data_IF_167455770076
#
_entry.id   IF_167455770076
#
_cell.length_a   1.000
_cell.length_b   1.000
_cell.length_c   1.000
_cell.angle_alpha   90.00
_cell.angle_beta   90.00
_cell.angle_gamma   90.00
#
_symmetry.space_group_name_H-M   'P 1'
#
loop_
_entity.id
_entity.type
_entity.pdbx_description
1 polymer ?
#
# COMPACT_ATOMS: atom_id res chain seq x y z
N UNK A 1 4.92 13.79 -18.48
CA UNK A 1 4.65 15.18 -17.54
C UNK A 1 4.78 14.29 -16.42
N UNK A 2 5.00 14.21 -15.19
CA UNK A 2 4.78 13.55 -13.57
C UNK A 2 3.60 14.31 -13.34
N UNK A 3 2.65 13.69 -12.59
CA UNK A 3 2.13 14.35 -11.70
C UNK A 3 1.71 13.99 -10.24
N UNK A 4 1.83 14.99 -9.22
CA UNK A 4 1.92 14.81 -8.03
C UNK A 4 0.87 15.22 -7.44
N UNK A 5 0.48 13.52 -6.81
CA UNK A 5 -0.70 13.17 -5.71
C UNK A 5 -0.01 13.32 -4.24
N UNK A 6 -1.23 14.66 -3.80
CA UNK A 6 -0.84 14.85 -2.19
C UNK A 6 -1.73 14.16 -1.56
N UNK A 7 -1.02 13.33 -0.60
CA UNK A 7 -2.46 12.63 -0.03
C UNK A 7 -2.63 13.48 1.31
N UNK A 8 -4.12 13.71 1.42
CA UNK A 8 -4.88 14.93 2.49
C UNK A 8 -5.75 13.48 3.07
N UNK A 9 -4.55 13.38 4.13
CA UNK A 9 -6.20 12.27 4.98
C UNK A 9 -5.70 12.28 6.18
N UNK A 10 -6.50 12.42 7.32
CA UNK A 10 -5.95 12.78 8.76
C UNK A 10 -5.04 11.90 9.13
N UNK A 11 -5.68 10.30 9.15
CA UNK A 11 -4.46 9.41 9.51
C UNK A 11 -3.45 9.21 9.15
N UNK A 12 -3.02 9.72 7.63
CA UNK A 12 -1.89 9.86 7.36
C UNK A 12 -0.72 11.22 8.30
N UNK A 13 -1.54 12.44 8.04
CA UNK A 13 -1.61 13.38 9.06
C UNK A 13 -0.94 13.14 10.44
N UNK A 14 -1.80 12.35 11.05
CA UNK A 14 -1.08 11.47 12.37
C UNK A 14 -0.18 11.07 12.36
N UNK A 15 0.00 10.18 11.49
CA UNK A 15 1.47 9.38 11.36
C UNK A 15 2.46 10.16 11.31
N UNK A 16 2.14 10.69 10.38
CA UNK A 16 3.48 11.72 9.75
C UNK A 16 3.79 12.72 10.96
N UNK A 17 3.09 13.35 12.04
CA UNK A 17 3.53 13.86 12.59
C UNK A 17 4.21 13.19 13.83
N UNK A 18 4.01 11.40 14.17
CA UNK A 18 4.52 10.85 14.81
C UNK A 18 6.39 10.43 14.52
N UNK A 19 6.27 10.63 13.39
CA UNK A 19 7.74 10.42 12.10
C UNK A 19 8.60 11.37 12.46
N UNK A 20 7.80 12.75 12.65
CA UNK A 20 8.09 13.74 12.59
C UNK A 20 9.00 14.46 13.88
N UNK A 21 8.47 13.65 15.26
CA UNK A 21 8.50 13.94 16.29
C UNK A 21 10.02 13.59 16.67
N UNK A 22 10.90 14.51 17.21
CA UNK A 22 12.24 13.51 17.98
C UNK A 22 12.25 13.13 18.93
N UNK A 23 10.86 13.25 19.47
CA UNK A 23 11.14 11.97 20.60
C UNK A 23 10.54 10.62 20.45
N UNK A 24 9.88 10.28 19.24
CA UNK A 24 9.22 9.36 18.52
C UNK A 24 10.66 8.08 18.74
N UNK A 25 10.65 7.17 19.30
CA UNK A 25 11.48 6.15 19.55
C UNK A 25 11.27 4.76 18.17
N UNK A 26 12.53 4.30 17.82
CA UNK A 26 12.57 3.45 16.83
C UNK A 26 11.51 2.93 16.02
N UNK A 27 11.08 1.85 17.47
CA UNK A 27 9.72 1.06 17.15
C UNK A 27 8.65 1.86 16.56
N UNK A 28 8.36 2.79 17.34
CA UNK A 28 6.92 3.61 16.73
C UNK A 28 7.49 4.43 15.37
N UNK A 29 8.63 5.15 15.35
CA UNK A 29 9.09 5.36 14.15
C UNK A 29 8.52 4.34 12.74
N UNK A 30 9.14 3.34 12.95
CA UNK A 30 8.82 2.07 12.03
C UNK A 30 7.62 1.56 11.65
N UNK A 31 7.29 1.67 12.48
CA UNK A 31 5.44 1.11 12.84
C UNK A 31 4.39 2.40 11.99
N UNK A 32 4.98 3.96 12.36
CA UNK A 32 3.89 4.91 11.69
C UNK A 32 4.58 4.86 9.93
N UNK A 33 6.23 4.61 9.79
CA UNK A 33 6.58 4.17 8.17
C UNK A 33 5.67 3.02 7.26
N UNK A 34 5.67 2.18 8.28
CA UNK A 34 4.82 0.91 7.59
C UNK A 34 3.22 1.42 7.59
N UNK A 35 2.97 1.87 8.62
CA UNK A 35 1.22 1.78 8.10
C UNK A 35 0.91 3.24 7.27
N UNK A 36 1.88 4.14 6.82
CA UNK A 36 1.62 5.31 6.22
C UNK A 36 1.86 4.38 4.49
N UNK A 37 2.94 3.72 4.44
CA UNK A 37 3.09 3.15 2.72
C UNK A 37 2.15 2.11 2.69
N UNK A 38 1.38 1.31 3.74
CA UNK A 38 0.16 0.96 3.75
C UNK A 38 -0.63 1.68 3.15
N UNK A 39 -0.75 2.58 3.48
CA UNK A 39 -2.18 3.89 3.07
C UNK A 39 -2.00 4.60 1.70
N UNK A 40 -0.74 4.82 1.48
CA UNK A 40 -0.46 5.43 0.21
C UNK A 40 -0.62 4.03 -0.77
N UNK A 41 0.05 2.97 -0.50
CA UNK A 41 -0.57 2.22 -1.35
C UNK A 41 -1.82 1.70 -1.41
N UNK A 42 -2.85 1.58 -0.89
CA UNK A 42 -4.26 1.68 -1.06
C UNK A 42 -4.88 2.73 -2.00
N UNK A 43 -4.05 4.24 -1.54
CA UNK A 43 -4.60 5.15 -2.43
C UNK A 43 -3.55 5.36 -4.30
N UNK A 44 -2.80 4.99 -4.18
CA UNK A 44 -1.80 4.55 -5.34
C UNK A 44 -1.91 3.52 -6.54
N UNK A 45 -3.21 2.31 -5.79
CA UNK A 45 -3.33 1.34 -6.76
C UNK A 45 -4.81 1.59 -6.62
N UNK A 46 -5.38 2.59 -6.54
CA UNK A 46 -6.88 2.86 -6.92
C UNK A 46 -7.49 2.39 -8.25
N UNK A 47 -6.79 3.09 -9.31
CA UNK A 47 -6.79 2.77 -10.97
C UNK A 47 -6.18 1.51 -11.37
N UNK A 48 -5.42 0.81 -10.60
CA UNK A 48 -5.08 -1.15 -10.86
C UNK A 48 -6.73 -1.45 -11.74
N UNK A 49 -6.56 -1.80 -13.17
CA UNK A 49 -7.83 -2.36 -13.99
C UNK A 49 -8.03 -4.17 -12.98
N UNK A 50 -9.35 -4.32 -13.13
CA UNK A 50 -9.69 -5.36 -12.88
C UNK A 50 -10.16 -6.11 -13.93
N UNK A 51 -10.40 -7.57 -14.04
CA UNK A 51 -11.08 -8.60 -14.66
C UNK A 51 -12.27 -8.99 -13.69
N UNK A 52 -13.25 -9.78 -14.75
CA UNK A 52 -14.37 -10.71 -13.81
C UNK A 52 -13.87 -11.92 -14.23
N UNK A 53 -13.91 -12.66 -13.15
CA UNK A 53 -14.28 -14.09 -12.96
C UNK A 53 -15.10 -14.57 -12.53
N UNK A 54 -15.38 -16.07 -12.92
CA UNK A 54 -16.49 -16.52 -12.43
C UNK A 54 -15.66 -17.21 -11.31
N UNK A 55 -15.96 -17.62 -9.32
CA UNK A 55 -16.22 -18.75 -8.92
C UNK A 55 -16.80 -19.33 -8.11
N UNK A 56 -17.09 -20.40 -7.74
CA UNK A 56 -17.78 -20.69 -6.89
C UNK A 56 -17.29 -20.75 -5.29
N UNK A 57 -18.66 -20.14 -5.09
CA UNK A 57 -19.11 -19.69 -3.74
C UNK A 57 -19.71 -21.24 -2.61
N UNK A 58 -19.73 -21.09 -1.44
CA UNK A 58 -20.73 -21.95 -0.59
C UNK A 58 -22.16 -22.09 -0.85
N UNK A 59 -22.62 -21.17 -1.39
CA UNK A 59 -24.01 -20.63 -1.88
C UNK A 59 -24.21 -21.37 -3.36
N UNK A 60 -23.53 -20.78 -4.71
CA UNK A 60 -23.59 -20.50 -5.70
C UNK A 60 -22.41 -20.03 -6.62
N UNK A 61 -22.26 -19.87 -7.84
CA UNK A 61 -21.15 -19.74 -8.75
C UNK A 61 -21.38 -18.38 -8.74
N UNK A 62 -20.36 -17.21 -8.55
CA UNK A 62 -20.55 -15.89 -8.43
C UNK A 62 -19.83 -14.96 -9.58
N UNK A 63 -19.40 -14.04 -9.89
CA UNK A 63 -19.20 -13.48 -10.70
C UNK A 63 -18.32 -12.17 -9.70
N UNK A 64 -16.62 -12.67 -9.98
CA UNK A 64 -15.86 -11.28 -9.09
C UNK A 64 -15.27 -10.64 -9.47
N UNK A 65 -14.95 -9.45 -9.39
CA UNK A 65 -13.44 -8.25 -9.70
C UNK A 65 -12.12 -8.94 -9.18
N UNK A 66 -11.42 -9.15 -10.25
CA UNK A 66 -9.71 -8.96 -9.27
C UNK A 66 -9.20 -8.44 -10.39
N UNK A 67 -7.88 -7.90 -9.83
CA UNK A 67 -6.65 -7.39 -10.49
C UNK A 67 -6.34 -8.10 -11.73
N UNK A 68 -6.41 -7.06 -12.19
CA UNK A 68 -6.08 -8.10 -14.04
C UNK A 68 -4.73 -8.13 -14.35
N UNK A 69 -4.56 -9.24 -14.36
CA UNK A 69 -3.00 -9.94 -15.01
C UNK A 69 -1.67 -9.44 -14.87
N UNK A 70 -1.34 -8.30 -14.87
CA UNK A 70 0.14 -7.99 -14.55
C UNK A 70 0.44 -8.27 -13.37
N UNK A 71 1.42 -8.64 -12.68
CA UNK A 71 2.26 -8.33 -11.37
C UNK A 71 2.82 -7.54 -11.13
N UNK A 72 2.59 -6.92 -9.97
CA UNK A 72 2.77 -5.66 -9.60
C UNK A 72 4.65 -5.95 -8.76
N UNK A 73 5.56 -4.73 -8.99
CA UNK A 73 6.76 -4.85 -8.45
C UNK A 73 6.75 -3.65 -7.62
N UNK A 74 7.55 -3.82 -6.20
CA UNK A 74 7.89 -2.84 -5.95
C UNK A 74 9.69 -2.92 -6.17
N UNK A 75 9.79 -1.26 -6.23
CA UNK A 75 11.49 -0.77 -6.47
C UNK A 75 11.45 0.57 -5.68
N UNK A 76 12.02 -0.33 -4.59
CA UNK A 76 12.76 1.11 -3.07
C UNK A 76 13.82 1.34 -3.12
N UNK A 77 14.06 2.92 -3.48
CA UNK A 77 15.14 3.56 -3.78
C UNK A 77 15.80 3.18 -1.97
N UNK A 78 17.26 2.08 -2.45
CA UNK A 78 17.58 1.58 -1.19
C UNK A 78 18.54 2.90 -0.57
N UNK A 79 18.69 3.00 0.95
CA UNK A 79 17.96 2.01 1.52
C UNK A 79 16.93 2.53 2.21
N UNK A 80 16.69 3.66 2.19
CA UNK A 80 15.75 4.40 2.96
C UNK A 80 14.26 4.01 2.57
N UNK A 81 13.76 3.30 1.23
CA UNK A 81 12.58 2.94 0.98
C UNK A 81 12.40 1.85 1.33
N UNK A 82 13.43 0.86 1.98
CA UNK A 82 13.01 -0.29 2.60
C UNK A 82 11.90 -0.32 3.73
N UNK A 83 11.81 0.75 4.07
CA UNK A 83 11.43 0.95 5.50
C UNK A 83 9.74 0.68 4.97
N UNK A 84 9.12 0.99 3.99
CA UNK A 84 7.93 1.66 3.28
C UNK A 84 7.83 -0.16 2.30
N UNK A 85 8.57 -0.65 1.90
CA UNK A 85 8.29 -2.47 1.28
C UNK A 85 7.56 -2.92 2.67
N UNK A 86 8.01 -3.29 3.33
CA UNK A 86 6.76 -3.72 4.51
C UNK A 86 5.40 -3.71 4.43
N UNK A 87 5.34 -2.38 4.58
CA UNK A 87 3.34 -2.04 4.48
C UNK A 87 3.34 -2.40 3.39
N UNK A 88 3.74 -1.77 2.02
CA UNK A 88 3.50 -2.26 0.68
C UNK A 88 2.76 -3.87 0.57
N UNK A 89 3.59 -4.49 0.80
CA UNK A 89 4.09 -6.11 0.93
C UNK A 89 2.82 -6.68 1.71
N UNK A 90 2.03 -6.09 3.08
CA UNK A 90 1.39 -6.38 4.18
C UNK A 90 -0.10 -5.97 3.16
N UNK A 91 -0.19 -5.27 1.99
CA UNK A 91 -1.40 -4.93 1.23
C UNK A 91 -1.54 -5.23 -0.40
N UNK A 92 -0.39 -6.22 -0.50
CA UNK A 92 -0.40 -7.06 -1.58
C UNK A 92 0.95 -8.03 -1.83
N UNK A 93 1.04 -9.10 -0.70
CA UNK A 93 1.67 -9.95 -0.50
C UNK A 93 1.96 -10.40 -1.91
N UNK A 94 1.29 -10.55 -3.03
CA UNK A 94 1.80 -11.18 -4.49
C UNK A 94 2.87 -10.32 -4.63
N UNK A 95 3.29 -8.93 -4.85
CA UNK A 95 4.23 -8.05 -5.27
C UNK A 95 6.06 -8.35 -5.40
N UNK A 96 6.23 -8.53 -6.01
CA UNK A 96 7.87 -8.42 -6.85
C UNK A 96 8.61 -7.43 -5.90
N UNK A 97 9.46 -7.48 -5.17
CA UNK A 97 10.70 -6.57 -4.58
C UNK A 97 11.62 -6.46 -5.60
#
# INVERSE_FOLDING_TARGET
MATVHEMDHPLIKHKLSLMRDKTTGVKEFREATREIAMLMCYEATRDLPLKEITIETPVSDARVQVISGKKIALVPILRAGLGMVDGMLEMIPAAKV
#
